data_IF_847158841748
#
_entry.id   IF_847158841748
#
_cell.length_a   1.000
_cell.length_b   1.000
_cell.length_c   1.000
_cell.angle_alpha   90.00
_cell.angle_beta   90.00
_cell.angle_gamma   90.00
#
_symmetry.space_group_name_H-M   'P 1'
#
loop_
_entity.id
_entity.type
_entity.pdbx_description
1 polymer ?
#
# COMPACT_ATOMS: atom_id res chain seq x y z
N UNK A 1 19.89 -42.51 10.52
CA UNK A 1 20.06 -41.62 9.29
C UNK A 1 19.68 -40.15 9.62
N UNK A 2 20.30 -39.39 9.53
CA UNK A 2 20.05 -37.69 10.05
C UNK A 2 19.48 -37.40 9.00
N UNK A 3 17.87 -36.61 9.39
CA UNK A 3 17.57 -35.99 7.52
C UNK A 3 18.29 -34.61 8.28
N UNK A 4 18.84 -33.93 7.51
CA UNK A 4 19.27 -32.35 7.49
C UNK A 4 17.83 -32.11 6.60
N UNK A 5 17.21 -31.11 7.35
CA UNK A 5 16.33 -30.47 6.44
C UNK A 5 16.73 -28.93 6.06
N UNK A 6 17.18 -29.09 5.02
CA UNK A 6 17.53 -27.98 4.36
C UNK A 6 16.45 -26.66 4.17
N UNK A 7 17.25 -25.66 5.03
CA UNK A 7 16.13 -24.42 5.03
C UNK A 7 16.86 -23.50 3.84
N UNK A 8 16.07 -23.26 3.36
CA UNK A 8 15.85 -22.48 2.03
C UNK A 8 15.91 -21.01 2.62
N UNK A 9 17.63 -20.46 2.03
CA UNK A 9 17.93 -18.90 2.17
C UNK A 9 17.53 -18.21 1.24
N UNK A 10 16.24 -17.96 0.85
CA UNK A 10 15.75 -17.24 -0.13
C UNK A 10 15.51 -15.88 0.54
N UNK A 11 16.15 -14.47 0.48
CA UNK A 11 15.42 -13.36 1.31
C UNK A 11 14.07 -13.08 -0.13
N UNK A 12 12.88 -12.50 0.92
CA UNK A 12 11.75 -12.22 0.53
C UNK A 12 12.20 -10.76 -0.92
N UNK A 13 10.69 -11.87 -1.76
CA UNK A 13 10.87 -11.24 -3.09
C UNK A 13 10.84 -9.68 -2.87
N UNK A 14 11.48 -9.14 -4.15
CA UNK A 14 11.70 -7.76 -4.13
C UNK A 14 9.76 -6.96 -5.01
N UNK A 15 9.06 -6.72 -4.08
CA UNK A 15 7.96 -5.74 -4.14
C UNK A 15 8.11 -4.58 -4.41
N UNK A 16 7.21 -4.40 -5.79
CA UNK A 16 6.49 -2.60 -6.12
C UNK A 16 5.61 -2.69 -5.86
N UNK A 17 6.25 -1.13 -5.13
CA UNK A 17 5.24 -0.23 -4.17
C UNK A 17 5.12 1.18 -5.05
N UNK A 18 3.89 1.53 -5.51
CA UNK A 18 3.41 2.55 -6.22
C UNK A 18 2.47 3.89 -5.10
N UNK A 19 2.79 4.97 -5.53
CA UNK A 19 1.75 6.22 -4.65
C UNK A 19 0.68 6.01 -5.33
N UNK A 20 -0.18 6.49 -4.31
CA UNK A 20 -1.57 6.64 -5.13
C UNK A 20 -2.06 7.90 -4.43
N UNK A 21 -2.42 9.28 -5.03
CA UNK A 21 -2.85 9.83 -4.69
C UNK A 21 -4.37 10.42 -4.88
N UNK A 22 -5.42 9.26 -5.15
CA UNK A 22 -6.70 8.81 -5.30
C UNK A 22 -6.88 7.71 -5.36
N UNK A 23 -8.29 7.43 -4.68
CA UNK A 23 -9.01 5.68 -5.29
C UNK A 23 -8.95 5.69 -6.82
N UNK A 24 -9.07 6.44 -7.94
CA UNK A 24 -8.73 5.74 -9.07
C UNK A 24 -7.37 5.15 -9.73
N UNK A 25 -6.33 6.01 -8.80
CA UNK A 25 -4.94 5.87 -9.11
C UNK A 25 -4.41 4.62 -8.62
N UNK A 26 -5.13 4.33 -7.11
CA UNK A 26 -4.97 3.75 -6.09
C UNK A 26 -5.50 2.02 -6.97
N UNK A 27 -6.34 2.21 -7.80
CA UNK A 27 -7.11 1.30 -8.81
C UNK A 27 -6.15 0.63 -10.07
N UNK A 28 -5.84 1.57 -10.57
CA UNK A 28 -5.13 1.57 -11.48
C UNK A 28 -3.88 0.79 -10.90
N UNK A 29 -3.13 1.50 -10.27
CA UNK A 29 -1.31 0.87 -9.48
C UNK A 29 -2.07 -0.74 -9.23
N UNK A 30 -2.95 -1.10 -8.49
CA UNK A 30 -3.52 -2.37 -8.33
C UNK A 30 -3.71 -3.39 -9.40
N UNK A 31 -4.17 -2.57 -10.20
CA UNK A 31 -4.70 -3.48 -11.73
C UNK A 31 -3.33 -3.50 -12.89
N UNK A 32 -2.50 -2.55 -12.85
CA UNK A 32 -1.63 -2.62 -13.24
C UNK A 32 -0.24 -3.31 -12.74
N UNK A 33 -0.18 -4.22 -11.75
CA UNK A 33 0.82 -4.86 -10.86
C UNK A 33 1.43 -4.46 -9.60
N UNK A 34 1.26 -3.13 -9.25
CA UNK A 34 1.44 -2.91 -8.03
C UNK A 34 1.33 -4.11 -7.16
N UNK A 35 2.50 -5.11 -5.86
CA UNK A 35 2.35 -5.29 -5.18
C UNK A 35 1.57 -4.74 -3.96
N UNK A 36 2.27 -3.51 -3.84
CA UNK A 36 1.91 -2.47 -2.84
C UNK A 36 1.69 -1.48 -3.16
N UNK A 37 0.32 -0.25 -2.32
CA UNK A 37 0.31 0.69 -2.58
C UNK A 37 0.09 1.74 -1.53
N UNK A 38 1.27 2.83 -1.42
CA UNK A 38 1.24 3.78 -0.59
C UNK A 38 0.28 4.83 -0.51
N UNK A 39 -0.68 5.44 0.11
CA UNK A 39 -1.79 6.69 0.32
C UNK A 39 -1.47 7.19 1.45
N UNK A 40 -2.33 8.33 1.52
CA UNK A 40 -2.41 9.05 2.89
C UNK A 40 -3.72 9.86 2.79
N UNK A 41 -3.77 10.25 3.83
CA UNK A 41 -4.72 11.18 4.31
C UNK A 41 -5.13 12.52 3.84
N UNK A 42 -6.06 13.16 3.48
CA UNK A 42 -6.47 14.78 3.14
C UNK A 42 -6.73 15.55 4.33
N UNK A 43 -5.65 15.11 5.20
CA UNK A 43 -5.26 16.11 6.77
C UNK A 43 -4.08 16.29 7.20
N UNK A 44 -3.94 16.93 7.86
CA UNK A 44 -2.37 17.04 8.79
C UNK A 44 -1.30 16.28 8.95
N UNK A 45 -2.06 15.12 9.03
CA UNK A 45 -1.07 13.72 9.56
C UNK A 45 -0.46 13.37 8.09
N UNK A 46 -0.57 14.37 6.92
CA UNK A 46 -0.20 13.57 5.60
C UNK A 46 0.94 14.87 5.34
N UNK A 47 2.19 14.73 4.86
CA UNK A 47 2.87 15.53 4.32
C UNK A 47 3.17 16.00 3.31
N UNK A 48 2.29 15.72 2.44
CA UNK A 48 2.08 15.95 0.79
C UNK A 48 0.25 15.91 1.32
N UNK A 49 -0.64 16.65 1.87
CA UNK A 49 -1.82 16.52 1.95
C UNK A 49 -2.09 18.08 0.83
N UNK A 50 -1.86 17.80 -0.52
CA UNK A 50 -2.82 18.90 -1.85
C UNK A 50 -4.00 18.87 -1.74
N UNK A 51 -4.11 19.96 -1.96
CA UNK A 51 -6.04 20.48 -2.54
C UNK A 51 -6.21 19.59 -3.75
N UNK A 52 -7.03 18.42 -3.32
CA UNK A 52 -7.94 17.65 -4.36
C UNK A 52 -6.96 16.20 -4.75
N UNK A 53 -6.27 15.95 -4.12
CA UNK A 53 -5.15 14.50 -3.74
C UNK A 53 -5.57 14.27 -2.09
N UNK A 54 -5.41 13.12 -2.04
CA UNK A 54 -5.12 12.24 -0.88
C UNK A 54 -6.83 11.87 -0.55
N UNK A 55 -6.66 10.90 0.28
CA UNK A 55 -7.94 10.46 0.79
C UNK A 55 -8.59 10.45 2.20
N UNK A 56 -9.87 10.42 1.89
CA UNK A 56 -10.72 10.18 3.11
C UNK A 56 -10.96 8.75 3.58
N UNK A 57 -11.19 8.88 4.77
CA UNK A 57 -11.67 7.48 5.71
C UNK A 57 -12.43 6.46 4.47
N UNK A 58 -13.65 7.22 3.83
CA UNK A 58 -14.43 6.38 3.16
C UNK A 58 -13.50 6.11 1.72
N UNK A 59 -13.04 6.60 1.03
CA UNK A 59 -11.91 6.63 0.22
C UNK A 59 -10.81 5.40 0.73
N UNK A 60 -10.38 5.13 1.54
CA UNK A 60 -9.47 4.59 2.30
C UNK A 60 -10.19 3.43 2.26
N UNK A 61 -11.41 2.96 3.14
CA UNK A 61 -11.92 2.08 3.49
C UNK A 61 -12.36 0.89 2.09
N UNK A 62 -12.70 1.57 0.59
CA UNK A 62 -12.77 1.22 -0.22
C UNK A 62 -11.60 0.61 -0.83
N UNK A 63 -10.49 1.61 -0.92
CA UNK A 63 -8.73 1.09 -1.32
C UNK A 63 -8.49 0.08 -0.69
N UNK A 64 -8.32 -0.08 0.68
CA UNK A 64 -8.35 -1.28 1.16
C UNK A 64 -8.76 -2.40 0.97
N UNK A 65 -10.35 -2.47 0.79
CA UNK A 65 -10.74 -3.64 0.33
C UNK A 65 -10.80 -3.76 -1.13
N UNK A 66 -10.46 -3.16 -1.81
CA UNK A 66 -10.53 -3.43 -3.95
C UNK A 66 -9.21 -4.57 -3.77
N UNK A 67 -7.95 -3.49 -2.78
CA UNK A 67 -6.79 -3.91 -2.89
C UNK A 67 -6.12 -5.52 -2.16
N UNK A 68 -6.75 -5.43 -0.96
CA UNK A 68 -6.77 -6.97 -0.77
C UNK A 68 -7.38 -7.87 -1.01
N UNK A 69 -8.82 -7.80 -1.49
CA UNK A 69 -9.24 -8.49 -2.88
C UNK A 69 -8.76 -8.73 -3.74
N UNK A 70 -7.86 -8.59 -3.91
CA UNK A 70 -6.29 -8.96 -4.84
C UNK A 70 -5.26 -9.48 -4.64
N UNK A 71 -5.27 -9.64 -3.25
CA UNK A 71 -3.86 -10.24 -2.45
C UNK A 71 -2.80 -9.04 -2.03
N UNK A 72 -3.25 -7.88 -2.29
CA UNK A 72 -2.27 -6.45 -2.17
C UNK A 72 -2.17 -5.92 -1.40
N UNK A 73 -0.92 -4.94 -0.95
CA UNK A 73 -1.26 -4.88 0.59
C UNK A 73 -1.19 -2.78 0.30
N UNK A 74 -1.84 -2.54 1.17
CA UNK A 74 -2.30 -0.74 1.48
C UNK A 74 -0.77 -0.58 2.83
N UNK A 75 -0.13 0.23 2.27
CA UNK A 75 0.74 1.15 3.26
C UNK A 75 0.11 2.87 3.19
N UNK A 76 -0.14 3.16 4.60
CA UNK A 76 -0.46 4.50 5.12
C UNK A 76 0.42 5.18 5.70
N UNK A 77 0.87 6.51 4.48
CA UNK A 77 2.15 7.73 5.10
C UNK A 77 1.38 8.29 6.13
N UNK A 78 1.94 8.18 7.46
CA UNK A 78 1.48 8.89 8.58
C UNK A 78 2.66 9.55 9.03
N UNK A 79 2.20 10.78 9.36
CA UNK A 79 2.97 11.63 9.69
C UNK A 79 2.87 12.76 11.15
N UNK A 80 3.11 12.56 12.12
CA UNK A 80 2.47 12.97 13.19
C UNK A 80 3.61 13.86 13.62
N UNK A 81 3.26 14.70 14.69
CA UNK A 81 4.37 15.51 15.19
C UNK A 81 3.84 15.42 16.81
N UNK A 82 4.64 15.67 17.84
CA UNK A 82 4.32 15.66 19.26
C UNK A 82 3.36 16.86 20.04
#
# INVERSE_FOLDING_TARGET
MIHADSVSSAAPPIELVCSAGSLPALKAAVDLGADCVYLGFRDATNARNFAGLNFDDAAIAQGIAYAHARGRKVLLALNTYP
#
